data_IF_278022643539
#
_entry.id   IF_278022643539
#
_cell.length_a   1.000
_cell.length_b   1.000
_cell.length_c   1.000
_cell.angle_alpha   90.00
_cell.angle_beta   90.00
_cell.angle_gamma   90.00
#
_symmetry.space_group_name_H-M   'P 1'
#
loop_
_entity.id
_entity.type
_entity.pdbx_description
1 polymer ?
#
# COMPACT_ATOMS: atom_id res chain seq x y z
N UNK A 1 5.52 -38.70 2.72
CA UNK A 1 6.18 -37.58 2.40
C UNK A 1 7.10 -36.29 3.30
N UNK A 2 8.21 -36.27 3.01
CA UNK A 2 8.99 -35.42 3.90
C UNK A 2 9.44 -33.75 2.76
N UNK A 3 9.12 -32.98 3.87
CA UNK A 3 9.78 -31.72 3.55
C UNK A 3 10.73 -31.42 3.60
N UNK A 4 11.35 -31.60 2.37
CA UNK A 4 12.57 -31.18 1.88
C UNK A 4 12.83 -29.56 2.72
N UNK A 5 13.08 -29.40 3.81
CA UNK A 5 13.93 -28.09 4.05
C UNK A 5 14.22 -27.36 3.10
N UNK A 6 13.65 -26.16 3.28
CA UNK A 6 14.02 -25.18 2.22
C UNK A 6 15.73 -24.21 2.72
N UNK A 7 16.33 -24.59 1.76
CA UNK A 7 17.86 -24.20 2.34
C UNK A 7 17.66 -22.60 1.75
N UNK A 8 17.86 -21.84 3.27
CA UNK A 8 17.84 -20.57 2.89
C UNK A 8 18.89 -19.96 2.39
N UNK A 9 18.20 -19.49 0.75
CA UNK A 9 19.93 -18.67 -0.42
C UNK A 9 20.25 -17.64 0.48
N UNK A 10 21.49 -17.49 0.71
CA UNK A 10 21.86 -16.45 1.36
C UNK A 10 22.39 -15.32 -0.20
N UNK A 11 22.34 -14.36 0.16
CA UNK A 11 21.92 -13.38 -1.30
C UNK A 11 23.66 -12.40 -0.94
N UNK A 12 23.95 -12.32 -2.14
CA UNK A 12 25.05 -11.74 -1.67
C UNK A 12 24.99 -10.29 -1.14
N UNK A 13 23.87 -9.36 -0.79
CA UNK A 13 23.61 -8.36 -0.33
C UNK A 13 23.67 -8.81 1.31
N UNK A 14 23.19 -9.85 1.65
CA UNK A 14 23.16 -10.47 3.47
C UNK A 14 24.69 -10.66 3.48
N UNK A 15 25.98 -11.25 2.45
CA UNK A 15 27.03 -11.49 2.52
C UNK A 15 27.40 -9.91 2.80
N UNK A 16 27.40 -8.76 1.96
CA UNK A 16 28.09 -7.28 2.42
C UNK A 16 27.57 -7.23 3.44
N UNK A 17 26.31 -7.24 3.62
CA UNK A 17 25.90 -6.73 5.54
C UNK A 17 26.56 -7.29 6.74
N UNK A 18 26.99 -9.05 5.74
CA UNK A 18 28.20 -9.58 7.07
C UNK A 18 29.50 -9.10 7.53
N UNK A 19 29.82 -8.83 6.34
CA UNK A 19 30.72 -8.65 5.83
C UNK A 19 31.06 -6.82 7.04
N UNK A 20 30.41 -5.99 6.63
CA UNK A 20 30.10 -4.47 6.99
C UNK A 20 29.74 -5.05 8.69
N UNK A 21 29.35 -5.88 9.10
CA UNK A 21 29.29 -5.65 10.84
C UNK A 21 30.19 -6.43 11.36
N UNK A 22 31.19 -7.22 10.62
CA UNK A 22 32.23 -7.88 11.14
C UNK A 22 33.59 -6.84 11.36
N UNK A 23 33.46 -5.98 10.06
CA UNK A 23 34.07 -4.83 10.05
C UNK A 23 34.29 -3.99 11.19
N UNK A 24 33.16 -3.41 11.82
CA UNK A 24 32.43 -2.65 12.65
C UNK A 24 33.06 -3.47 14.04
N UNK A 25 32.37 -4.42 14.44
CA UNK A 25 32.96 -5.66 15.34
C UNK A 25 34.35 -5.42 15.81
N UNK A 26 35.52 -5.96 14.55
CA UNK A 26 36.63 -5.45 14.81
C UNK A 26 37.37 -4.12 15.05
N UNK A 27 36.29 -3.14 14.03
CA UNK A 27 36.99 -2.00 14.66
C UNK A 27 36.60 -1.27 16.34
N UNK A 28 35.47 -2.04 16.81
CA UNK A 28 35.52 -1.66 18.00
C UNK A 28 36.43 -2.68 19.51
N UNK A 29 36.61 -4.15 18.87
CA UNK A 29 37.72 -4.42 19.32
C UNK A 29 38.83 -3.78 19.33
N UNK A 30 39.23 -3.49 18.19
CA UNK A 30 40.32 -2.53 18.15
C UNK A 30 40.65 -1.39 19.02
N UNK A 31 39.14 -0.64 18.73
CA UNK A 31 39.34 0.47 19.67
C UNK A 31 39.85 0.44 21.34
N UNK A 32 38.99 -0.98 22.03
CA UNK A 32 38.98 -1.17 23.25
C UNK A 32 40.67 -1.22 23.68
N UNK A 33 40.82 -2.25 22.82
CA UNK A 33 42.08 -2.56 23.05
C UNK A 33 42.94 -1.51 23.16
N UNK A 34 42.92 -0.67 22.26
CA UNK A 34 43.62 0.23 22.01
C UNK A 34 43.75 0.98 22.93
N UNK A 35 42.44 1.84 23.61
CA UNK A 35 42.30 2.80 25.01
C UNK A 35 42.73 2.10 26.12
N UNK A 36 42.54 0.43 26.59
CA UNK A 36 44.06 -0.29 27.60
C UNK A 36 45.03 0.52 27.09
N UNK A 37 45.70 -0.36 25.86
CA UNK A 37 46.94 0.38 25.91
C UNK A 37 47.45 2.05 26.13
N UNK A 38 46.48 2.46 25.58
CA UNK A 38 46.81 4.17 26.39
C UNK A 38 46.65 4.32 27.61
N UNK A 39 45.91 4.07 28.29
CA UNK A 39 45.85 3.90 30.23
C UNK A 39 47.29 3.60 30.54
N UNK A 40 47.64 2.13 29.98
CA UNK A 40 48.66 1.54 30.43
C UNK A 40 49.63 2.94 30.57
N UNK A 41 50.18 3.20 28.87
CA UNK A 41 51.28 3.92 28.72
C UNK A 41 50.87 5.20 29.01
N UNK A 42 49.82 5.70 29.84
CA UNK A 42 49.35 6.89 30.48
C UNK A 42 50.10 7.15 31.55
N UNK A 43 49.92 6.04 32.86
CA UNK A 43 50.43 5.29 33.81
C UNK A 43 52.18 5.26 33.79
N UNK A 44 52.53 4.36 33.05
CA UNK A 44 53.86 4.18 32.35
C UNK A 44 54.58 5.76 32.52
N UNK A 45 54.11 6.43 31.86
CA UNK A 45 54.53 8.34 31.39
C UNK A 45 54.52 8.97 32.92
N UNK A 46 53.43 8.57 33.56
CA UNK A 46 53.22 9.64 35.17
C UNK A 46 54.11 8.87 35.84
N UNK A 47 54.90 7.55 35.93
CA UNK A 47 55.72 6.93 36.42
C UNK A 47 57.32 7.05 36.48
N UNK A 48 57.51 7.03 35.10
CA UNK A 48 58.64 7.94 34.41
C UNK A 48 58.66 9.47 34.65
N UNK A 49 57.59 10.17 34.53
CA UNK A 49 58.40 11.38 35.14
C UNK A 49 58.02 11.80 36.78
N UNK A 50 57.56 11.28 37.64
CA UNK A 50 57.81 11.44 39.04
C UNK A 50 59.20 10.55 39.28
N UNK A 51 59.39 9.75 38.53
CA UNK A 51 60.79 8.87 39.02
C UNK A 51 61.98 10.00 38.56
N UNK A 52 61.94 11.61 37.28
CA UNK A 52 62.67 11.77 36.65
C UNK A 52 62.30 13.32 36.62
N UNK A 53 61.96 13.70 38.11
CA UNK A 53 61.23 15.08 38.00
C UNK A 53 62.27 16.59 37.21
N UNK A 54 63.88 16.25 37.50
CA UNK A 54 64.73 17.35 36.57
C UNK A 54 64.73 17.61 34.94
N UNK A 55 64.88 16.03 34.72
CA UNK A 55 65.22 15.82 32.93
C UNK A 55 63.74 15.16 32.43
N UNK A 56 62.91 15.18 32.91
CA UNK A 56 61.92 14.77 32.27
C UNK A 56 61.26 14.69 31.16
N UNK A 57 61.56 16.19 30.31
CA UNK A 57 61.70 16.94 29.50
C UNK A 57 62.70 16.60 28.19
N UNK A 58 64.11 16.20 28.81
CA UNK A 58 64.94 16.02 28.01
C UNK A 58 65.23 14.48 27.47
N UNK A 59 64.69 13.34 28.47
CA UNK A 59 64.58 12.00 28.63
C UNK A 59 63.42 11.69 27.43
N UNK A 60 64.79 10.97 26.18
CA UNK A 60 63.88 10.44 25.14
C UNK A 60 63.05 9.36 25.25
N UNK A 61 63.36 8.45 26.45
CA UNK A 61 61.88 7.72 26.31
C UNK A 61 60.47 8.19 27.07
N UNK A 62 60.92 9.68 27.51
CA UNK A 62 59.35 10.33 28.43
C UNK A 62 58.39 10.74 26.86
N UNK A 63 59.35 11.22 25.41
CA UNK A 63 59.11 11.88 24.86
C UNK A 63 58.90 11.11 23.70
N UNK A 64 59.44 9.70 23.57
CA UNK A 64 59.10 8.66 22.76
C UNK A 64 57.86 8.46 22.98
N UNK A 65 57.15 7.95 24.22
CA UNK A 65 55.74 7.39 24.63
C UNK A 65 54.99 8.24 24.83
N UNK A 66 55.15 9.82 25.04
CA UNK A 66 54.15 10.47 24.55
C UNK A 66 53.76 10.73 23.22
N UNK A 67 54.53 10.91 22.06
CA UNK A 67 54.61 10.49 20.70
C UNK A 67 54.17 9.79 20.55
N UNK A 68 53.75 8.32 21.09
CA UNK A 68 53.22 6.75 21.07
C UNK A 68 51.53 7.23 21.06
N UNK A 69 51.59 7.76 22.31
CA UNK A 69 50.20 8.08 22.64
C UNK A 69 49.53 8.84 22.15
N UNK A 70 49.79 9.88 21.73
CA UNK A 70 49.31 11.19 20.62
C UNK A 70 49.39 9.88 19.29
N UNK A 71 49.71 9.48 18.67
CA UNK A 71 49.98 8.82 17.64
C UNK A 71 48.22 7.50 17.94
N UNK A 72 48.40 7.04 19.21
CA UNK A 72 47.29 6.19 19.25
C UNK A 72 46.02 6.60 19.64
N UNK A 73 46.19 7.94 19.90
CA UNK A 73 44.75 8.58 20.10
C UNK A 73 44.01 9.32 18.65
N UNK A 74 45.00 9.63 18.06
CA UNK A 74 44.72 10.06 16.64
C UNK A 74 43.99 8.69 15.54
N UNK A 75 45.20 7.40 16.06
CA UNK A 75 44.50 6.38 15.47
C UNK A 75 42.78 5.96 15.78
N UNK A 76 42.42 6.40 16.98
CA UNK A 76 41.56 6.18 17.87
C UNK A 76 40.35 7.16 16.98
N UNK A 77 40.58 8.67 16.89
CA UNK A 77 39.84 9.27 16.20
C UNK A 77 39.67 9.10 14.29
N UNK A 78 40.14 8.56 13.97
CA UNK A 78 40.26 8.12 12.59
C UNK A 78 39.77 6.21 12.81
N UNK A 79 39.94 5.98 13.84
CA UNK A 79 38.61 4.44 13.74
C UNK A 79 37.30 4.73 14.34
N UNK A 80 36.74 6.43 15.01
CA UNK A 80 35.68 6.32 15.35
C UNK A 80 35.08 7.56 13.86
N UNK A 81 35.91 8.01 12.97
CA UNK A 81 34.82 8.69 11.86
C UNK A 81 35.14 7.21 11.01
N UNK A 82 35.74 6.50 10.61
CA UNK A 82 35.57 5.07 10.28
C UNK A 82 33.66 4.24 10.55
N UNK A 83 33.81 4.44 11.84
CA UNK A 83 32.39 3.70 12.38
C UNK A 83 31.72 4.48 11.76
N UNK A 84 31.45 5.38 11.81
CA UNK A 84 30.36 6.44 11.68
C UNK A 84 30.24 6.51 9.90
N UNK A 85 30.99 6.16 8.76
CA UNK A 85 31.47 5.64 7.82
C UNK A 85 30.87 4.59 7.57
N UNK A 86 31.04 3.07 8.46
CA UNK A 86 30.39 2.28 8.28
C UNK A 86 28.49 2.21 8.76
N UNK A 87 28.33 2.89 9.83
CA UNK A 87 26.70 2.88 9.70
C UNK A 87 26.19 3.58 9.02
N UNK A 88 26.98 4.72 8.58
CA UNK A 88 26.17 5.35 6.80
C UNK A 88 25.82 4.65 5.92
N UNK A 89 26.92 3.91 5.12
CA UNK A 89 26.68 2.58 4.68
C UNK A 89 25.65 1.36 4.81
N UNK A 90 25.56 1.00 6.04
CA UNK A 90 24.52 0.18 6.79
C UNK A 90 23.72 0.83 6.53
N UNK A 91 23.37 1.78 7.15
CA UNK A 91 21.93 2.76 6.91
C UNK A 91 21.37 3.07 5.34
N UNK A 92 22.46 2.93 4.04
CA UNK A 92 22.43 3.19 3.22
C UNK A 92 21.90 1.84 2.24
N UNK A 93 22.18 0.75 2.63
CA UNK A 93 21.73 -0.85 2.45
C UNK A 93 20.07 -0.63 2.84
N UNK A 94 20.17 -0.64 4.04
CA UNK A 94 18.87 -0.73 4.68
C UNK A 94 17.76 0.34 3.95
N UNK A 95 18.01 1.39 3.63
CA UNK A 95 17.22 2.43 2.19
C UNK A 95 17.10 1.09 0.90
N UNK A 96 18.11 1.28 0.30
CA UNK A 96 17.87 0.37 -0.49
C UNK A 96 17.31 -0.82 -0.90
N UNK A 97 17.13 -1.63 0.75
CA UNK A 97 16.26 -2.79 0.56
C UNK A 97 15.08 -2.42 0.36
N UNK A 98 14.71 -1.09 1.60
CA UNK A 98 13.31 -0.90 1.03
C UNK A 98 13.02 -0.16 0.08
N UNK A 99 13.60 0.50 -0.39
CA UNK A 99 13.40 0.93 -1.94
C UNK A 99 13.47 -0.27 -3.03
N UNK A 100 14.15 -0.79 -2.92
CA UNK A 100 13.51 -2.21 -3.89
C UNK A 100 12.38 -2.83 -3.50
N UNK A 101 11.77 -3.40 -2.54
CA UNK A 101 10.39 -3.75 -1.96
C UNK A 101 9.70 -2.41 -2.19
N UNK A 102 9.49 -1.28 -2.62
CA UNK A 102 8.90 -0.29 -3.05
C UNK A 102 8.73 -0.57 -4.11
N UNK A 103 9.74 -0.44 -5.21
CA UNK A 103 9.37 -0.63 -6.35
C UNK A 103 9.36 -2.34 -7.31
N UNK A 104 9.37 -2.95 -6.39
CA UNK A 104 8.28 -4.70 -6.24
C UNK A 104 7.28 -4.26 -5.93
N UNK A 105 6.66 -3.73 -5.01
CA UNK A 105 5.02 -3.00 -4.71
C UNK A 105 4.63 -2.45 -6.18
N UNK A 106 5.40 -1.35 -6.50
CA UNK A 106 4.88 -0.45 -7.76
C UNK A 106 5.20 -1.66 -9.10
N UNK A 107 5.74 -2.16 -9.35
CA UNK A 107 5.45 -3.01 -10.35
C UNK A 107 4.48 -4.73 -10.42
N UNK A 108 3.90 -4.84 -9.05
CA UNK A 108 3.40 -5.86 -8.93
C UNK A 108 1.25 -5.22 -8.92
N UNK A 109 1.94 -4.06 -8.39
CA UNK A 109 0.54 -3.11 -9.00
C UNK A 109 0.22 -2.73 -9.97
N UNK A 110 0.83 -2.42 -10.71
CA UNK A 110 1.28 -2.17 -12.61
C UNK A 110 0.72 -2.88 -12.71
N UNK A 111 1.16 -4.04 -12.48
CA UNK A 111 0.49 -5.93 -13.40
C UNK A 111 -0.49 -6.65 -12.93
N UNK A 112 -0.94 -5.46 -11.86
CA UNK A 112 -2.29 -5.80 -11.77
C UNK A 112 -3.43 -4.88 -12.21
N UNK A 113 -2.87 -4.23 -12.49
CA UNK A 113 -3.83 -2.71 -12.92
C UNK A 113 -3.47 -3.03 -14.78
N UNK A 114 -2.30 -3.47 -15.00
CA UNK A 114 -2.29 -4.12 -16.48
C UNK A 114 -3.64 -5.25 -16.57
N UNK A 115 -3.56 -6.23 -16.19
CA UNK A 115 -4.91 -7.25 -15.75
C UNK A 115 -6.00 -6.81 -15.73
N UNK A 116 -6.46 -6.13 -14.93
CA UNK A 116 -7.41 -5.05 -14.90
C UNK A 116 -7.75 -4.41 -15.72
N UNK A 117 -7.21 -4.09 -16.84
CA UNK A 117 -7.53 -3.24 -17.63
C UNK A 117 -7.62 -4.16 -19.06
N UNK A 118 -7.24 -5.37 -18.62
CA UNK A 118 -7.33 -6.25 -20.46
C UNK A 118 -8.73 -6.95 -19.72
N UNK A 119 -8.87 -7.08 -18.54
CA UNK A 119 -10.24 -7.91 -18.37
C UNK A 119 -11.43 -6.73 -18.97
N UNK A 120 -11.50 -5.47 -18.51
CA UNK A 120 -12.01 -3.98 -18.78
C UNK A 120 -12.35 -4.27 -19.96
N UNK A 121 -11.08 -4.35 -20.86
CA UNK A 121 -11.49 -3.69 -22.32
C UNK A 121 -12.04 -5.18 -23.27
N UNK A 122 -12.00 -6.48 -22.61
CA UNK A 122 -12.86 -7.57 -23.27
C UNK A 122 -14.25 -7.42 -22.35
N UNK A 123 -14.19 -6.35 -21.67
CA UNK A 123 -15.94 -6.21 -21.26
C UNK A 123 -16.62 -5.76 -22.25
N UNK A 124 -15.95 -4.68 -22.98
CA UNK A 124 -16.21 -3.70 -23.72
C UNK A 124 -16.21 -4.67 -25.11
N UNK A 125 -15.59 -5.35 -25.30
CA UNK A 125 -15.48 -6.10 -26.95
C UNK A 125 -16.95 -7.07 -26.77
N UNK A 126 -17.52 -7.70 -24.91
CA UNK A 126 -18.98 -8.33 -25.15
C UNK A 126 -19.80 -7.15 -24.92
N UNK A 127 -19.73 -6.61 -24.55
CA UNK A 127 -20.74 -5.13 -24.86
C UNK A 127 -20.90 -4.92 -26.50
N UNK A 128 -19.92 -4.71 -26.98
CA UNK A 128 -19.93 -4.44 -28.34
C UNK A 128 -21.08 -5.61 -29.21
N UNK A 129 -20.35 -6.90 -29.03
CA UNK A 129 -21.21 -8.06 -29.33
C UNK A 129 -22.50 -8.12 -28.96
N UNK A 130 -22.99 -7.83 -27.89
CA UNK A 130 -24.41 -7.32 -27.38
C UNK A 130 -24.85 -6.55 -27.79
N UNK A 131 -24.19 -5.88 -28.34
CA UNK A 131 -25.14 -4.60 -28.98
C UNK A 131 -25.51 -4.88 -30.31
N UNK A 132 -24.61 -5.49 -30.47
CA UNK A 132 -24.69 -6.33 -32.58
C UNK A 132 -25.74 -7.43 -31.95
N UNK A 133 -26.21 -8.06 -31.23
CA UNK A 133 -27.08 -9.13 -30.97
C UNK A 133 -28.19 -8.14 -30.93
N UNK A 134 -28.30 -7.41 -29.58
CA UNK A 134 -29.54 -6.42 -29.85
C UNK A 134 -29.80 -6.26 -31.52
N UNK A 135 -29.27 -5.42 -31.99
CA UNK A 135 -29.51 -4.63 -33.43
C UNK A 135 -29.74 -5.85 -34.22
N UNK A 136 -29.44 -7.25 -34.22
CA UNK A 136 -29.51 -8.11 -35.08
C UNK A 136 -30.91 -8.60 -34.78
N UNK A 137 -31.19 -8.79 -33.31
CA UNK A 137 -32.54 -9.15 -32.91
C UNK A 137 -34.00 -8.10 -33.12
N UNK A 138 -33.79 -7.30 -33.38
CA UNK A 138 -34.27 -5.92 -33.30
C UNK A 138 -34.49 -6.20 -35.10
N UNK A 139 -33.55 -6.48 -35.61
CA UNK A 139 -33.99 -6.48 -37.29
C UNK A 139 -35.04 -7.66 -37.59
N UNK A 140 -34.53 -8.66 -37.40
CA UNK A 140 -35.29 -9.85 -36.80
C UNK A 140 -36.43 -9.54 -36.70
N UNK A 141 -37.23 -8.96 -34.98
CA UNK A 141 -38.50 -8.45 -35.04
C UNK A 141 -38.87 -7.37 -36.56
N UNK A 142 -38.42 -6.48 -36.64
CA UNK A 142 -38.80 -5.91 -37.49
C UNK A 142 -39.26 -6.23 -39.07
N UNK A 143 -38.06 -7.38 -39.41
CA UNK A 143 -38.42 -8.14 -40.63
C UNK A 143 -39.38 -9.15 -40.74
N UNK A 144 -39.90 -9.68 -39.31
CA UNK A 144 -40.77 -10.55 -38.88
C UNK A 144 -42.21 -9.72 -38.82
N UNK A 145 -42.07 -8.53 -38.25
CA UNK A 145 -42.93 -7.57 -38.12
C UNK A 145 -43.48 -6.97 -39.75
N UNK A 146 -42.31 -6.86 -40.41
CA UNK A 146 -43.20 -6.90 -41.86
C UNK A 146 -43.31 -7.83 -42.52
N UNK A 147 -43.00 -9.25 -42.80
CA UNK A 147 -42.99 -10.67 -43.02
C UNK A 147 -44.47 -10.84 -42.47
N UNK A 148 -45.29 -10.67 -40.81
CA UNK A 148 -46.51 -10.55 -40.43
C UNK A 148 -47.40 -9.53 -40.25
N UNK A 149 -46.82 -8.29 -41.54
CA UNK A 149 -47.73 -7.13 -41.60
C UNK A 149 -48.55 -8.12 -43.01
N UNK A 150 -48.01 -9.02 -43.82
CA UNK A 150 -49.19 -9.64 -44.29
C UNK A 150 -49.97 -10.28 -44.21
N UNK A 151 -50.12 -10.96 -42.94
CA UNK A 151 -51.13 -11.67 -41.51
C UNK A 151 -52.30 -10.56 -41.08
N UNK A 152 -52.21 -8.78 -41.75
CA UNK A 152 -52.91 -8.30 -41.20
C UNK A 152 -54.26 -8.80 -41.68
N UNK A 153 -54.88 -9.84 -42.16
CA UNK A 153 -56.13 -10.45 -41.87
C UNK A 153 -56.42 -11.45 -40.94
N UNK A 154 -55.87 -11.49 -39.77
CA UNK A 154 -55.93 -11.73 -38.49
C UNK A 154 -55.90 -10.98 -37.51
N UNK A 155 -55.40 -10.18 -37.85
CA UNK A 155 -55.31 -9.06 -36.46
C UNK A 155 -56.70 -8.73 -35.46
N UNK A 156 -57.52 -8.99 -36.10
CA UNK A 156 -58.88 -8.72 -36.10
C UNK A 156 -59.68 -9.49 -35.60
N UNK A 157 -58.95 -11.28 -35.98
CA UNK A 157 -59.72 -12.53 -35.14
C UNK A 157 -58.84 -12.95 -33.93
N UNK A 158 -57.42 -12.48 -33.63
CA UNK A 158 -56.37 -12.23 -32.71
C UNK A 158 -57.02 -11.14 -31.72
N UNK A 159 -57.55 -10.56 -31.77
CA UNK A 159 -57.75 -9.21 -30.73
C UNK A 159 -59.08 -9.44 -30.39
N UNK A 160 -59.95 -10.46 -30.77
CA UNK A 160 -61.25 -11.69 -30.30
C UNK A 160 -61.07 -12.13 -29.70
N UNK A 161 -60.29 -13.33 -30.06
CA UNK A 161 -59.52 -14.28 -29.40
C UNK A 161 -59.26 -13.92 -27.75
N UNK A 162 -57.84 -12.78 -27.86
CA UNK A 162 -58.12 -12.17 -26.97
C UNK A 162 -58.55 -11.70 -25.92
N UNK A 163 -59.44 -11.19 -26.47
CA UNK A 163 -60.69 -10.28 -25.42
C UNK A 163 -61.43 -11.79 -25.03
N UNK A 164 -61.48 -12.90 -26.25
CA UNK A 164 -62.62 -13.43 -25.07
C UNK A 164 -61.37 -14.64 -24.18
N UNK A 165 -60.19 -14.58 -24.33
CA UNK A 165 -59.56 -15.10 -23.03
C UNK A 165 -59.21 -14.13 -22.11
N UNK A 166 -59.24 -12.92 -22.33
CA UNK A 166 -59.36 -12.09 -21.06
C UNK A 166 -60.75 -12.24 -20.13
N UNK A 167 -61.92 -12.16 -20.98
CA UNK A 167 -63.08 -12.59 -20.63
C UNK A 167 -63.09 -14.39 -19.91
N UNK A 168 -62.44 -15.34 -20.47
CA UNK A 168 -62.49 -16.49 -19.76
C UNK A 168 -61.64 -16.30 -18.60
N UNK A 169 -60.89 -15.98 -18.27
CA UNK A 169 -59.60 -15.21 -17.58
C UNK A 169 -60.33 -15.08 -15.90
N UNK A 170 -60.32 -13.43 -16.49
CA UNK A 170 -61.13 -12.51 -15.56
C UNK A 170 -62.46 -12.91 -14.95
N UNK A 171 -63.61 -13.78 -15.84
CA UNK A 171 -64.85 -14.54 -15.78
C UNK A 171 -64.76 -15.65 -14.70
N UNK A 172 -63.46 -16.29 -14.65
CA UNK A 172 -63.38 -17.16 -13.80
C UNK A 172 -62.59 -16.87 -12.21
N UNK A 173 -61.68 -15.27 -12.42
CA UNK A 173 -61.32 -14.78 -11.65
C UNK A 173 -63.00 -13.85 -10.69
N UNK A 174 -63.48 -13.60 -11.43
CA UNK A 174 -65.08 -13.15 -10.96
C UNK A 174 -66.16 -14.13 -10.02
N UNK A 175 -65.79 -15.39 -10.53
CA UNK A 175 -66.50 -17.04 -10.15
C UNK A 175 -65.84 -17.11 -9.04
N UNK A 176 -64.73 -17.09 -9.17
CA UNK A 176 -64.24 -17.44 -7.19
C UNK A 176 -64.15 -16.20 -6.18
N UNK A 177 -64.38 -15.27 -6.67
CA UNK A 177 -65.09 -14.05 -5.65
C UNK A 177 -65.92 -13.95 -5.10
N UNK A 178 -67.29 -14.60 -5.28
CA UNK A 178 -68.27 -14.70 -5.18
C UNK A 178 -68.88 -15.43 -4.32
N UNK A 179 -67.56 -16.81 -3.56
CA UNK A 179 -67.90 -17.82 -3.18
C UNK A 179 -67.26 -17.79 -1.73
N UNK A 180 -66.97 -16.94 -0.63
CA UNK A 180 -67.02 -16.80 0.65
C UNK A 180 -67.55 -15.75 1.16
N UNK A 181 -68.04 -16.25 2.56
CA UNK A 181 -69.11 -15.60 3.27
C UNK A 181 -68.31 -14.54 4.04
N UNK A 182 -69.21 -13.39 4.44
CA UNK A 182 -68.83 -12.58 5.33
C UNK A 182 -68.52 -13.24 6.94
N UNK A 183 -67.57 -12.97 7.29
CA UNK A 183 -67.50 -13.17 9.03
C UNK A 183 -66.44 -11.92 9.65
N UNK A 184 -66.17 -11.55 10.82
CA UNK A 184 -66.38 -10.40 10.88
C UNK A 184 -65.57 -9.60 11.47
N UNK A 185 -64.78 -7.96 11.56
CA UNK A 185 -63.81 -7.12 12.25
C UNK A 185 -63.62 -7.51 13.74
N UNK A 186 -63.23 -7.89 14.42
CA UNK A 186 -62.31 -6.93 15.54
C UNK A 186 -60.80 -7.55 15.28
N UNK A 187 -59.83 -6.33 16.31
CA UNK A 187 -58.78 -7.00 17.26
C UNK A 187 -57.59 -6.43 16.91
N UNK A 188 -57.21 -5.26 16.64
CA UNK A 188 -55.96 -4.14 17.72
C UNK A 188 -54.66 -5.68 17.63
N UNK A 189 -53.42 -4.42 17.26
CA UNK A 189 -52.19 -4.65 17.55
C UNK A 189 -51.55 -5.80 16.34
N UNK A 190 -49.46 -5.76 16.75
CA UNK A 190 -48.93 -4.44 16.65
C UNK A 190 -48.29 -3.95 15.66
N UNK A 191 -48.22 -2.82 15.04
CA UNK A 191 -46.84 -2.77 13.62
C UNK A 191 -45.68 -3.17 14.58
N UNK A 192 -45.00 -4.19 13.72
CA UNK A 192 -43.59 -4.45 14.12
C UNK A 192 -42.45 -3.49 13.03
N UNK A 193 -41.76 -2.89 13.96
CA UNK A 193 -40.57 -1.74 13.50
C UNK A 193 -39.47 -2.40 12.30
N UNK A 194 -39.43 -1.91 11.14
CA UNK A 194 -38.42 -2.05 10.52
C UNK A 194 -37.05 -1.60 10.64
N UNK A 195 -36.38 -2.02 11.35
CA UNK A 195 -34.93 -1.98 12.01
C UNK A 195 -33.98 -1.29 10.72
N UNK A 196 -33.43 -0.85 10.20
CA UNK A 196 -32.67 0.35 9.58
C UNK A 196 -31.43 0.21 10.29
N UNK A 197 -30.28 -0.36 10.01
CA UNK A 197 -29.05 -0.41 10.66
C UNK A 197 -28.57 1.39 10.60
N UNK A 198 -27.78 1.71 11.81
CA UNK A 198 -27.14 3.05 11.87
C UNK A 198 -25.82 3.33 11.20
N UNK A 199 -25.99 3.85 10.15
CA UNK A 199 -24.14 4.54 9.66
C UNK A 199 -23.79 5.61 10.59
N UNK A 200 -22.66 5.53 11.30
CA UNK A 200 -22.78 6.36 12.74
C UNK A 200 -21.98 7.83 11.74
N UNK A 201 -22.24 8.31 13.26
CA UNK A 201 -21.66 10.00 13.19
C UNK A 201 -20.29 10.32 12.48
N UNK A 202 -20.24 10.66 10.99
CA UNK A 202 -18.79 12.01 10.73
C UNK A 202 -19.14 12.97 11.12
N UNK A 203 -18.60 13.80 12.06
CA UNK A 203 -18.78 15.30 12.31
C UNK A 203 -17.57 15.57 11.12
N UNK A 204 -18.00 16.66 10.09
CA UNK A 204 -17.02 17.15 9.52
C UNK A 204 -16.16 18.21 10.09
N UNK A 205 -14.67 17.63 10.13
CA UNK A 205 -13.71 18.69 11.18
C UNK A 205 -13.57 19.98 10.11
N UNK A 206 -14.07 21.34 10.74
CA UNK A 206 -13.72 22.66 9.71
C UNK A 206 -12.12 22.71 9.43
N UNK A 207 -12.20 23.04 7.99
CA UNK A 207 -10.49 23.47 7.45
C UNK A 207 -10.44 24.63 8.41
N UNK A 208 -9.32 25.19 8.58
CA UNK A 208 -8.97 26.93 9.02
C UNK A 208 -9.36 27.95 7.76
N UNK A 209 -9.69 28.93 8.06
CA UNK A 209 -9.94 29.82 6.79
C UNK A 209 -8.31 30.25 6.96
N UNK A 210 -8.44 30.64 5.95
CA UNK A 210 -7.21 30.94 4.49
C UNK A 210 -7.00 32.50 4.91
N UNK A 211 -6.84 33.44 5.54
CA UNK A 211 -7.19 35.15 5.38
C UNK A 211 -6.18 35.71 4.58
N UNK A 212 -7.30 36.06 3.23
CA UNK A 212 -6.65 36.88 2.62
C UNK A 212 -5.60 38.23 2.70
N UNK A 213 -4.52 38.25 3.18
CA UNK A 213 -3.58 39.27 3.04
C UNK A 213 -3.55 40.21 1.71
N UNK A 214 -4.64 41.28 1.52
CA UNK A 214 -4.24 42.22 0.94
C UNK A 214 -2.94 43.15 0.63
N UNK A 215 -2.18 42.44 -0.53
CA UNK A 215 -0.83 43.09 -0.91
C UNK A 215 -1.15 44.11 -2.62
N UNK A 216 -0.81 45.16 -2.10
CA UNK A 216 -0.92 46.29 -2.89
C UNK A 216 -0.19 45.74 -4.69
N UNK A 217 -0.65 46.26 -5.63
CA UNK A 217 -0.29 46.48 -7.16
C UNK A 217 0.38 47.94 -6.52
N UNK A 218 1.74 48.34 -7.12
CA UNK A 218 1.40 49.35 -8.61
C UNK A 218 1.95 48.78 -10.03
N UNK A 219 0.98 49.07 -10.67
CA UNK A 219 1.05 49.62 -12.14
C UNK A 219 2.93 49.58 -12.46
N UNK A 220 2.80 48.53 -13.97
CA UNK A 220 3.18 49.17 -15.15
C UNK A 220 4.15 51.19 -15.56
N UNK A 221 5.40 50.43 -16.09
CA UNK A 221 5.52 50.90 -17.44
C UNK A 221 7.35 50.15 -17.67
N UNK A 222 7.56 50.40 -18.60
CA UNK A 222 8.65 50.69 -19.89
C UNK A 222 9.62 49.52 -19.92
#
# INVERSE_FOLDING_TARGET
MGQKGSKIKITEQDKAVLQLKQSKDSIHKYTRRTSDLISHEKQELKILIQNNPKNYKENKKIRFLLKRVHYQEHLLDQASDQLINLENMLSNIEFKLVEKQFFEGLKNGNSILTKLNKEFANVDEVLDDMQEQMAYQDEINETLAQHVSGVNDYEDEIDKELDAMENELMGKQKQEQEALPNMPSVGRLPELENTKPKVGDFTPVKSPANKEQQGQEPALLA
#
